data_IF_481909314202
#
_entry.id   IF_481909314202
#
_cell.length_a   1.000
_cell.length_b   1.000
_cell.length_c   1.000
_cell.angle_alpha   90.00
_cell.angle_beta   90.00
_cell.angle_gamma   90.00
#
_symmetry.space_group_name_H-M   'P 1'
#
loop_
_entity.id
_entity.type
_entity.pdbx_description
1 polymer ?
#
# COMPACT_ATOMS: atom_id res chain seq x y z
N UNK A 1 14.98 11.08 -6.56
CA UNK A 1 15.45 9.77 -7.78
C UNK A 1 15.20 10.22 -9.10
N UNK A 2 14.32 11.60 -8.98
CA UNK A 2 13.79 12.27 -10.50
C UNK A 2 13.76 13.45 -10.14
N UNK A 3 14.41 13.91 -11.32
CA UNK A 3 14.04 15.97 -11.57
C UNK A 3 12.85 16.15 -11.31
N UNK A 4 13.08 18.06 -11.64
CA UNK A 4 11.64 18.45 -11.03
C UNK A 4 10.58 18.52 -12.27
N UNK A 5 11.45 18.58 -13.53
CA UNK A 5 10.57 18.28 -14.53
C UNK A 5 10.00 16.55 -15.04
N UNK A 6 10.36 15.57 -14.28
CA UNK A 6 10.02 14.15 -14.04
C UNK A 6 9.08 14.36 -13.10
N UNK A 7 9.36 14.22 -12.07
CA UNK A 7 8.42 14.73 -10.91
C UNK A 7 6.86 15.73 -10.96
N UNK A 8 7.14 16.65 -11.13
CA UNK A 8 5.89 17.27 -12.27
C UNK A 8 5.00 16.24 -13.11
N UNK A 9 5.78 15.97 -14.05
CA UNK A 9 4.88 14.90 -15.34
C UNK A 9 4.12 13.42 -14.12
N UNK A 10 5.18 12.96 -13.34
CA UNK A 10 4.35 11.77 -12.69
C UNK A 10 3.03 12.31 -11.51
N UNK A 11 3.37 13.96 -10.77
CA UNK A 11 2.40 14.39 -9.88
C UNK A 11 1.33 15.03 -11.29
N UNK A 12 1.07 15.38 -12.11
CA UNK A 12 0.28 15.43 -13.34
C UNK A 12 -0.78 14.72 -13.47
N UNK A 13 0.21 13.28 -13.74
CA UNK A 13 -1.06 12.31 -13.75
C UNK A 13 -1.97 11.59 -12.77
N UNK A 14 -2.30 11.98 -11.36
CA UNK A 14 -2.64 11.88 -10.80
C UNK A 14 -4.29 12.66 -10.55
N UNK A 15 -5.00 12.89 -10.46
CA UNK A 15 -6.81 13.91 -10.19
C UNK A 15 -6.88 14.08 -8.85
N UNK A 16 -6.51 15.08 -8.31
CA UNK A 16 -6.39 15.68 -6.82
C UNK A 16 -8.07 16.68 -6.85
N UNK A 17 -8.54 16.25 -5.51
CA UNK A 17 -9.79 17.20 -5.21
C UNK A 17 -9.27 18.77 -4.78
N UNK A 18 -9.66 19.87 -5.20
CA UNK A 18 -9.35 21.23 -4.65
C UNK A 18 -10.46 21.74 -4.19
N UNK A 19 -10.43 23.21 -3.66
CA UNK A 19 -11.49 23.97 -3.31
C UNK A 19 -11.64 24.44 -1.99
N UNK A 20 -12.61 24.66 -1.78
CA UNK A 20 -14.25 25.03 -2.96
C UNK A 20 -13.70 26.58 -3.68
N UNK A 21 -14.12 26.83 -4.52
CA UNK A 21 -14.25 27.92 -5.75
C UNK A 21 -15.28 28.86 -4.91
N UNK A 22 -15.15 30.02 -5.83
CA UNK A 22 -15.92 30.98 -5.77
C UNK A 22 -17.37 31.08 -5.44
N UNK A 23 -17.72 29.58 -5.83
CA UNK A 23 -19.24 29.77 -5.86
C UNK A 23 -19.14 28.28 -4.71
N UNK A 24 -18.17 27.88 -3.77
CA UNK A 24 -18.37 26.81 -3.22
C UNK A 24 -18.61 25.74 -3.70
N UNK A 25 -18.29 25.38 -4.98
CA UNK A 25 -18.09 24.15 -5.45
C UNK A 25 -16.47 23.12 -5.07
N UNK A 26 -16.57 21.66 -4.94
CA UNK A 26 -15.25 21.27 -5.06
C UNK A 26 -14.89 20.93 -6.63
N UNK A 27 -14.09 20.93 -7.08
CA UNK A 27 -13.53 20.64 -8.36
C UNK A 27 -12.05 19.58 -8.34
N UNK A 28 -11.69 19.16 -9.09
CA UNK A 28 -11.05 17.80 -9.53
C UNK A 28 -9.83 18.49 -10.09
N UNK A 29 -8.23 18.54 -10.17
CA UNK A 29 -7.63 19.09 -11.03
C UNK A 29 -6.17 17.91 -11.00
N UNK A 30 -5.22 18.35 -12.14
CA UNK A 30 -3.69 17.39 -11.96
C UNK A 30 -3.38 17.88 -11.01
N UNK A 31 -2.19 16.59 -10.25
CA UNK A 31 -1.69 17.20 -9.15
C UNK A 31 -0.45 18.05 -10.01
N UNK A 32 -0.02 18.71 -8.17
CA UNK A 32 1.48 19.45 -8.44
C UNK A 32 1.91 18.73 -7.27
N UNK A 33 3.27 19.16 -7.56
CA UNK A 33 4.91 18.59 -6.67
C UNK A 33 4.44 19.12 -5.51
N UNK A 34 3.27 19.84 -4.41
CA UNK A 34 3.28 20.37 -3.78
C UNK A 34 2.03 19.42 -2.68
N UNK A 35 1.38 18.06 -3.82
CA UNK A 35 0.39 17.54 -3.15
C UNK A 35 1.12 16.21 -2.44
N UNK A 36 0.24 15.37 -1.68
CA UNK A 36 0.73 14.86 -1.20
C UNK A 36 0.75 13.32 -2.04
N UNK A 37 1.10 11.92 -1.85
CA UNK A 37 0.70 10.94 -2.33
C UNK A 37 -0.66 10.25 -2.22
N UNK A 38 -1.39 10.05 -3.22
CA UNK A 38 -3.32 10.48 -2.91
C UNK A 38 -3.23 8.69 -2.42
N UNK A 39 -4.12 8.48 -1.49
CA UNK A 39 -4.77 7.28 -0.40
C UNK A 39 -4.78 6.30 -1.49
N UNK A 40 -4.75 5.39 -1.76
CA UNK A 40 -5.75 4.37 -2.56
C UNK A 40 -7.02 4.09 -1.75
N UNK A 41 -7.68 4.10 -0.64
CA UNK A 41 -8.49 4.08 -0.12
C UNK A 41 -9.07 5.36 0.28
N UNK A 42 -10.45 5.83 0.44
CA UNK A 42 -11.15 7.38 0.71
C UNK A 42 -11.31 7.04 2.61
N UNK A 43 -10.90 5.99 3.31
CA UNK A 43 -11.18 5.48 4.80
C UNK A 43 -10.57 3.94 4.94
N UNK A 44 -10.75 4.31 6.26
CA UNK A 44 -9.97 2.93 6.86
C UNK A 44 -11.28 1.37 7.02
N UNK A 45 -12.64 1.93 6.77
CA UNK A 45 -13.61 1.07 6.73
C UNK A 45 -13.30 0.48 5.09
N UNK A 46 -13.73 1.49 3.42
CA UNK A 46 -13.32 1.21 2.32
C UNK A 46 -12.27 -0.32 2.52
N UNK A 47 -11.07 0.41 2.85
CA UNK A 47 -9.67 -0.66 2.67
C UNK A 47 -9.85 -2.04 3.33
N UNK A 48 -10.79 -1.73 4.35
CA UNK A 48 -10.87 -3.41 4.90
C UNK A 48 -11.81 -4.11 4.11
N UNK A 49 -12.55 -3.53 3.55
CA UNK A 49 -13.68 -4.18 2.64
C UNK A 49 -13.20 -4.83 1.78
N UNK A 50 -12.27 -3.95 1.03
CA UNK A 50 -11.51 -4.44 -0.40
C UNK A 50 -10.11 -5.35 -0.12
N UNK A 51 -9.94 -5.71 1.38
CA UNK A 51 -8.70 -6.18 2.16
C UNK A 51 -9.78 -7.25 2.65
N UNK A 52 -10.61 -7.69 2.32
CA UNK A 52 -11.20 -9.07 2.93
C UNK A 52 -11.55 -8.71 4.42
N UNK A 53 -11.41 -7.91 5.28
CA UNK A 53 -11.27 -7.63 6.47
C UNK A 53 -9.86 -7.01 6.70
N UNK A 54 -8.83 -7.14 6.68
CA UNK A 54 -7.64 -6.85 6.55
C UNK A 54 -6.88 -5.22 6.30
N UNK A 55 -6.67 -5.05 7.34
CA UNK A 55 -6.24 -3.42 7.01
C UNK A 55 -4.54 -2.90 6.48
N UNK A 56 -4.88 -2.59 4.78
CA UNK A 56 -3.25 -2.36 4.53
C UNK A 56 -2.75 -0.91 5.71
N UNK A 57 -1.15 -1.27 6.11
CA UNK A 57 -0.45 -0.33 7.05
C UNK A 57 -0.42 1.12 6.22
N UNK A 58 0.00 1.93 6.44
CA UNK A 58 0.82 3.28 5.74
C UNK A 58 2.23 2.79 5.64
N UNK A 59 2.66 3.00 4.49
CA UNK A 59 4.25 2.54 4.14
C UNK A 59 5.51 3.86 4.68
N UNK A 60 4.67 5.05 4.96
CA UNK A 60 5.58 5.86 5.13
C UNK A 60 6.48 5.95 6.22
N UNK A 61 5.77 5.32 7.12
CA UNK A 61 7.36 4.74 8.06
C UNK A 61 7.38 3.20 8.41
N UNK A 62 7.00 2.83 7.31
CA UNK A 62 7.11 0.74 7.96
C UNK A 62 8.31 -0.05 8.15
N UNK A 63 9.25 0.73 7.53
CA UNK A 63 10.91 0.18 7.67
C UNK A 63 10.93 0.21 9.05
N UNK A 64 10.82 1.78 9.87
CA UNK A 64 10.92 1.86 11.20
C UNK A 64 10.12 1.42 12.11
N UNK A 65 8.86 1.39 11.81
CA UNK A 65 7.94 1.00 12.25
C UNK A 65 7.57 -0.68 12.85
N UNK A 66 8.72 -1.54 12.07
CA UNK A 66 9.03 -3.02 12.36
C UNK A 66 10.03 -3.18 12.88
N UNK A 67 10.03 -4.51 13.54
CA UNK A 67 11.53 -4.43 13.85
C UNK A 67 12.61 -5.58 12.87
N UNK A 68 13.56 -5.41 12.76
CA UNK A 68 14.60 -5.95 11.91
C UNK A 68 14.22 -5.01 10.27
N UNK A 69 13.20 -4.03 10.35
CA UNK A 69 13.78 -2.95 9.37
C UNK A 69 13.66 -3.40 8.29
N UNK A 70 14.35 -3.00 7.07
CA UNK A 70 14.82 -3.13 5.84
C UNK A 70 14.73 -4.64 5.45
N UNK A 71 15.42 -5.31 6.22
CA UNK A 71 15.67 -7.12 6.30
C UNK A 71 14.47 -8.01 6.94
N UNK A 72 13.26 -7.46 7.52
CA UNK A 72 12.19 -7.85 7.29
C UNK A 72 11.18 -7.53 6.20
N UNK A 73 11.41 -6.10 5.49
CA UNK A 73 10.63 -5.93 4.90
C UNK A 73 11.22 -6.88 3.41
N UNK A 74 12.21 -6.74 3.09
CA UNK A 74 12.62 -7.88 1.96
C UNK A 74 12.21 -9.23 2.23
N UNK A 75 12.78 -10.04 3.24
CA UNK A 75 12.52 -11.31 3.61
C UNK A 75 11.08 -11.48 3.66
N UNK A 76 10.04 -10.34 3.70
CA UNK A 76 8.57 -10.75 3.72
C UNK A 76 8.32 -10.35 2.39
N UNK A 77 8.34 -9.64 1.58
CA UNK A 77 8.01 -9.57 0.28
C UNK A 77 8.72 -10.97 -0.82
N UNK A 78 10.00 -11.56 -0.60
CA UNK A 78 10.75 -12.64 -1.23
C UNK A 78 10.71 -14.09 -0.49
N UNK A 79 9.88 -13.94 0.36
CA UNK A 79 9.76 -15.34 1.41
C UNK A 79 8.41 -16.24 1.30
N UNK A 80 7.54 -15.56 0.18
CA UNK A 80 6.23 -16.44 0.22
C UNK A 80 6.70 -17.92 -0.49
N UNK A 81 5.83 -18.33 0.17
CA UNK A 81 6.16 -20.17 0.09
C UNK A 81 4.66 -20.79 0.39
N UNK A 82 4.84 -22.45 0.24
CA UNK A 82 3.27 -23.00 0.55
C UNK A 82 3.50 -23.46 1.34
N UNK A 83 2.04 -23.45 2.22
CA UNK A 83 1.96 -23.60 3.62
C UNK A 83 2.74 -25.30 3.77
N UNK A 84 3.39 -25.29 4.99
CA UNK A 84 3.81 -26.48 5.51
C UNK A 84 3.20 -27.91 6.22
N UNK A 85 3.28 -28.96 6.22
CA UNK A 85 2.21 -29.70 6.29
C UNK A 85 1.51 -29.49 7.88
N UNK A 86 0.16 -29.44 7.99
CA UNK A 86 -0.61 -29.51 9.32
C UNK A 86 -0.69 -27.87 9.28
N UNK A 87 -0.29 -26.74 8.43
CA UNK A 87 -0.88 -25.14 8.75
C UNK A 87 -2.23 -25.66 7.59
N UNK A 88 -3.13 -24.80 8.57
CA UNK A 88 -4.57 -24.52 7.92
C UNK A 88 -4.71 -22.91 7.72
N UNK A 89 -4.64 -22.33 6.62
CA UNK A 89 -4.58 -20.95 6.45
C UNK A 89 -6.50 -20.85 6.36
N UNK A 90 -6.57 -19.63 6.58
CA UNK A 90 -8.49 -19.42 6.05
C UNK A 90 -8.55 -18.82 4.67
N UNK A 91 -9.57 -18.62 4.32
CA UNK A 91 -9.68 -17.74 2.87
C UNK A 91 -9.27 -16.30 2.76
N UNK A 92 -8.51 -16.35 1.84
CA UNK A 92 -7.41 -15.02 1.73
C UNK A 92 -6.06 -14.79 2.62
N UNK A 93 -6.07 -15.57 3.30
CA UNK A 93 -4.50 -15.38 3.88
C UNK A 93 -3.72 -16.67 3.05
N UNK A 94 -2.40 -16.36 3.19
CA UNK A 94 -1.29 -16.89 2.68
C UNK A 94 -0.66 -16.99 3.32
N UNK A 95 0.56 -17.90 2.97
CA UNK A 95 1.64 -18.67 4.39
C UNK A 95 2.60 -17.44 4.09
N UNK A 96 3.14 -17.49 5.21
CA UNK A 96 4.93 -16.42 4.87
C UNK A 96 5.52 -16.64 6.16
N UNK A 97 6.42 -17.29 6.30
CA UNK A 97 7.20 -17.55 7.33
C UNK A 97 8.05 -16.08 8.46
N UNK A 98 8.04 -15.42 7.83
CA UNK A 98 8.67 -13.82 8.14
C UNK A 98 7.53 -13.29 9.33
N UNK A 99 5.93 -13.26 8.48
CA UNK A 99 4.91 -12.35 9.15
C UNK A 99 4.63 -13.31 10.22
N UNK A 100 4.49 -13.03 11.55
CA UNK A 100 4.05 -13.00 12.98
C UNK A 100 2.72 -13.99 13.09
N UNK A 101 3.30 -15.14 12.83
CA UNK A 101 2.00 -15.97 13.14
C UNK A 101 1.75 -17.22 11.66
N UNK A 102 2.62 -16.72 10.71
CA UNK A 102 2.87 -17.48 9.20
C UNK A 102 2.00 -17.28 8.77
N UNK A 103 0.46 -16.43 8.93
CA UNK A 103 -0.75 -16.69 7.89
C UNK A 103 -0.86 -15.18 7.88
N UNK A 104 -0.67 -14.80 6.51
CA UNK A 104 -0.73 -13.32 5.97
C UNK A 104 -1.82 -12.61 4.75
N UNK A 105 -2.73 -11.43 5.15
CA UNK A 105 -3.87 -11.46 4.29
C UNK A 105 -3.53 -10.66 2.90
N UNK A 106 -2.08 -10.55 2.89
CA UNK A 106 -1.37 -9.91 1.91
C UNK A 106 -1.14 -10.94 0.45
N UNK A 107 -1.34 -10.87 -0.37
CA UNK A 107 -0.84 -11.85 -1.65
C UNK A 107 0.28 -11.59 -1.77
N UNK A 108 0.92 -12.29 -3.11
CA UNK A 108 2.14 -12.14 -3.21
C UNK A 108 2.62 -11.59 -4.56
N UNK A 109 3.38 -10.36 -4.54
CA UNK A 109 2.62 -9.37 -5.57
C UNK A 109 4.16 -8.87 -6.42
N UNK A 110 5.29 -10.10 -6.05
CA UNK A 110 6.26 -9.54 -6.88
C UNK A 110 6.75 -10.68 -7.27
N UNK A 111 7.03 -11.16 -8.10
CA UNK A 111 7.71 -12.16 -9.38
C UNK A 111 8.39 -11.49 -10.36
N UNK A 112 8.90 -12.89 -11.11
CA UNK A 112 10.04 -12.42 -12.33
C UNK A 112 9.12 -12.37 -13.39
N UNK A 113 9.53 -11.09 -14.18
CA UNK A 113 9.03 -10.82 -15.61
C UNK A 113 9.20 -11.80 -17.18
#
# INVERSE_FOLDING_TARGET
SHTEAEAKAEAEQITVRDGPDDTGNYYNRPGKLSDYFPSPYPNEEAARAANNGAYPPDLSYIVSARKGGEDYIFSLLTGYHDAPAGVVLREGQYFNPYFPGGAISMAQVLYNE
#
